data_IF_246063013118
#
_entry.id   IF_246063013118
#
_cell.length_a   1.000
_cell.length_b   1.000
_cell.length_c   1.000
_cell.angle_alpha   90.00
_cell.angle_beta   90.00
_cell.angle_gamma   90.00
#
_symmetry.space_group_name_H-M   'P 1'
#
loop_
_entity.id
_entity.type
_entity.pdbx_description
1 polymer ?
#
# COMPACT_ATOMS: atom_id res chain seq x y z
N UNK A 1 -7.45 8.61 10.65
CA UNK A 1 -6.28 8.51 11.26
C UNK A 1 -4.91 8.60 10.22
N UNK A 2 -3.81 9.09 10.59
CA UNK A 2 -2.80 9.33 9.54
C UNK A 2 -1.93 8.25 8.65
N UNK A 3 -1.79 7.77 7.68
CA UNK A 3 -1.24 7.11 7.16
C UNK A 3 0.58 7.72 6.77
N UNK A 4 1.49 6.29 8.06
CA UNK A 4 2.56 6.86 8.20
C UNK A 4 3.50 6.89 6.93
N UNK A 5 3.21 6.25 5.58
CA UNK A 5 3.65 6.02 4.25
C UNK A 5 3.66 7.72 3.80
N UNK A 6 2.26 7.51 2.98
CA UNK A 6 1.81 8.45 1.90
C UNK A 6 0.60 10.00 3.14
N UNK A 7 1.35 9.89 4.25
CA UNK A 7 0.92 11.26 5.32
C UNK A 7 -0.79 11.75 4.66
N UNK A 8 -1.40 11.20 4.06
CA UNK A 8 -3.16 11.60 3.89
C UNK A 8 -3.80 10.49 5.34
N UNK A 9 -4.72 11.95 6.13
CA UNK A 9 -5.51 11.47 7.03
C UNK A 9 -6.81 10.13 5.45
N UNK A 10 -6.82 9.49 6.30
CA UNK A 10 -7.34 8.40 6.13
C UNK A 10 -8.11 7.44 6.90
N UNK A 11 -9.65 7.04 6.60
CA UNK A 11 -10.18 6.51 7.32
C UNK A 11 -10.20 4.69 7.33
N UNK A 12 -9.35 3.90 6.77
CA UNK A 12 -8.46 2.69 6.29
C UNK A 12 -7.32 2.48 6.82
N UNK A 13 -6.96 3.60 8.09
CA UNK A 13 -5.59 3.23 8.18
C UNK A 13 -5.49 2.17 9.19
N UNK A 14 -4.58 1.10 8.97
CA UNK A 14 -4.40 -0.05 10.37
C UNK A 14 -3.27 0.12 10.28
N UNK A 15 -3.22 -0.64 11.68
CA UNK A 15 -1.39 -1.32 12.02
C UNK A 15 -0.77 -2.40 11.11
N UNK A 16 -0.05 -2.04 10.24
CA UNK A 16 0.81 -3.08 9.28
C UNK A 16 1.40 -4.00 10.38
N UNK A 17 1.07 -5.27 10.42
CA UNK A 17 1.57 -6.44 10.37
C UNK A 17 3.24 -6.61 10.57
N UNK A 18 3.89 -5.92 9.12
CA UNK A 18 5.01 -6.68 8.95
C UNK A 18 5.68 -5.18 9.40
N UNK A 19 5.71 -3.71 9.64
CA UNK A 19 6.53 -2.92 9.97
C UNK A 19 6.25 -2.07 11.10
N UNK A 20 5.04 -2.45 12.05
CA UNK A 20 4.47 -1.28 13.15
C UNK A 20 3.89 -0.15 13.02
N UNK A 21 3.93 -0.13 11.31
CA UNK A 21 3.61 1.24 10.46
C UNK A 21 1.71 1.40 10.94
N UNK A 22 1.75 2.14 10.72
CA UNK A 22 -0.38 2.59 10.72
C UNK A 22 -0.21 3.09 9.30
N UNK A 23 -0.75 2.01 8.20
CA UNK A 23 -0.77 2.46 7.08
C UNK A 23 -2.27 2.55 6.23
N UNK A 24 -2.55 3.02 5.63
CA UNK A 24 -3.95 3.02 4.76
C UNK A 24 -3.73 2.01 3.72
N UNK A 25 -4.93 1.03 3.35
CA UNK A 25 -4.96 0.05 2.84
C UNK A 25 -3.88 -0.13 1.20
N UNK A 26 -4.17 0.62 0.67
CA UNK A 26 -2.75 0.57 -0.44
C UNK A 26 -1.28 0.60 -0.33
N UNK A 27 -0.90 1.45 1.00
CA UNK A 27 0.28 1.25 1.15
C UNK A 27 0.87 -0.10 1.96
N UNK A 28 -0.47 -0.29 2.81
CA UNK A 28 0.13 -1.65 3.50
C UNK A 28 -0.02 -3.01 2.00
N UNK A 29 -1.10 -2.88 1.40
CA UNK A 29 -0.62 -3.74 0.46
C UNK A 29 0.53 -3.80 -0.42
N UNK A 30 1.32 -2.29 -0.92
CA UNK A 30 2.38 -2.16 -1.35
C UNK A 30 3.30 -2.89 -0.64
N UNK A 31 3.34 -2.14 0.78
CA UNK A 31 4.67 -3.45 1.53
C UNK A 31 4.25 -4.69 1.54
N UNK A 32 3.56 -5.21 1.76
CA UNK A 32 3.25 -6.60 2.05
C UNK A 32 4.11 -7.22 0.74
N UNK A 33 3.40 -6.55 -0.46
CA UNK A 33 3.67 -7.38 -1.69
C UNK A 33 5.37 -7.37 -1.82
N UNK A 34 6.12 -6.25 -1.59
CA UNK A 34 7.63 -6.27 -0.91
C UNK A 34 8.04 -6.65 -0.25
N UNK A 35 7.50 -7.48 0.90
CA UNK A 35 8.23 -8.47 1.45
C UNK A 35 7.91 -9.59 0.77
N UNK A 36 6.91 -10.04 0.55
CA UNK A 36 6.50 -11.21 -0.08
C UNK A 36 7.90 -11.33 -0.97
N UNK A 37 7.95 -10.67 -2.03
CA UNK A 37 9.06 -10.45 -3.34
C UNK A 37 10.22 -10.61 -2.28
N UNK A 38 11.25 -10.28 -1.58
CA UNK A 38 12.31 -10.30 -0.72
C UNK A 38 12.15 -11.89 0.06
N UNK A 39 10.84 -12.11 0.71
CA UNK A 39 11.14 -13.53 0.77
C UNK A 39 10.83 -14.93 0.26
N UNK A 40 10.56 -14.58 -0.80
CA UNK A 40 10.68 -15.33 -1.73
C UNK A 40 11.73 -16.58 -2.16
N UNK A 41 11.73 -17.60 -2.77
CA UNK A 41 12.97 -18.20 -3.49
C UNK A 41 13.08 -18.37 -4.72
N UNK A 42 11.02 -18.44 -5.05
CA UNK A 42 10.68 -18.71 -5.93
C UNK A 42 10.70 -17.75 -7.58
N UNK A 43 11.23 -17.86 -8.26
CA UNK A 43 11.60 -16.93 -9.36
C UNK A 43 10.34 -16.46 -10.26
N UNK A 44 9.21 -17.72 -10.24
CA UNK A 44 8.02 -17.18 -10.88
C UNK A 44 6.93 -16.90 -10.29
N UNK A 45 7.14 -16.78 -8.62
CA UNK A 45 6.20 -16.49 -7.26
C UNK A 45 6.83 -14.68 -7.94
N UNK A 46 8.25 -14.46 -7.34
CA UNK A 46 8.59 -13.17 -7.78
C UNK A 46 8.32 -12.29 -9.18
N UNK A 47 8.31 -13.23 -9.70
CA UNK A 47 7.45 -12.21 -11.21
C UNK A 47 6.27 -11.83 -11.34
N UNK A 48 5.46 -12.83 -10.61
CA UNK A 48 4.06 -12.27 -10.44
C UNK A 48 3.97 -11.20 -9.65
N UNK A 49 4.52 -11.23 -8.18
CA UNK A 49 4.10 -10.33 -7.23
C UNK A 49 5.00 -9.06 -8.03
N UNK A 50 6.12 -8.92 -8.81
CA UNK A 50 6.64 -7.97 -9.40
C UNK A 50 5.20 -7.23 -10.37
N UNK A 51 4.57 -7.88 -10.87
CA UNK A 51 3.27 -7.81 -11.84
C UNK A 51 2.45 -6.97 -11.04
N UNK A 52 2.60 -7.59 -10.00
CA UNK A 52 0.68 -7.31 -8.86
C UNK A 52 1.43 -5.51 -8.41
N UNK A 53 2.78 -5.66 -7.84
CA UNK A 53 3.26 -4.48 -7.48
C UNK A 53 3.21 -3.07 -8.42
N UNK A 54 3.31 -3.44 -9.87
CA UNK A 54 3.23 -2.38 -10.74
C UNK A 54 2.03 -1.99 -10.80
N UNK A 55 1.06 -2.87 -10.89
CA UNK A 55 -0.65 -2.16 -10.42
C UNK A 55 -0.81 -1.07 -9.60
N UNK A 56 -0.50 -2.18 -7.87
CA UNK A 56 -0.51 -0.91 -6.83
C UNK A 56 0.31 0.15 -6.99
N UNK A 57 1.06 0.35 -7.68
CA UNK A 57 2.31 1.82 -7.84
C UNK A 57 1.26 2.02 -8.94
N UNK A 58 0.63 2.05 -9.82
CA UNK A 58 0.04 2.72 -10.77
C UNK A 58 -1.45 3.32 -10.00
N UNK A 59 -1.52 2.74 -9.32
CA UNK A 59 -3.17 2.80 -8.41
C UNK A 59 -2.72 4.04 -7.65
N UNK A 60 -1.43 3.86 -7.10
CA UNK A 60 -1.43 4.64 -5.82
C UNK A 60 -0.63 6.28 -6.89
N UNK A 61 -0.07 6.63 -7.84
CA UNK A 61 -0.14 7.48 -8.93
C UNK A 61 -0.98 7.87 -9.22
N UNK A 62 -2.53 7.13 -9.56
CA UNK A 62 -3.87 7.52 -9.75
C UNK A 62 -4.65 7.81 -9.02
N UNK A 63 -4.44 7.88 -7.72
CA UNK A 63 -5.08 8.35 -6.69
C UNK A 63 -5.71 9.91 -7.13
N UNK A 64 -7.13 10.48 -7.06
CA UNK A 64 -7.27 11.54 -6.54
C UNK A 64 -6.73 12.25 -5.59
N UNK A 65 -6.63 14.05 -5.15
CA UNK A 65 -5.84 14.95 -4.63
C UNK A 65 -6.64 14.13 -3.60
N UNK A 66 -8.47 14.51 -3.39
CA UNK A 66 -8.99 14.20 -2.51
C UNK A 66 -9.28 12.89 -2.14
N UNK A 67 -8.35 12.07 -2.42
CA UNK A 67 -9.21 10.61 -1.86
C UNK A 67 -8.73 10.76 -0.37
N UNK A 68 -9.42 10.34 0.44
CA UNK A 68 -9.87 10.61 1.13
C UNK A 68 -9.62 11.74 2.30
N UNK A 69 -10.33 12.52 1.66
CA UNK A 69 -10.77 13.86 2.32
C UNK A 69 -12.27 13.43 3.32
N UNK A 70 -12.18 13.53 3.81
CA UNK A 70 -14.07 13.63 4.65
C UNK A 70 -14.69 14.65 3.68
N UNK A 71 -15.71 14.25 3.19
CA UNK A 71 -16.60 14.81 2.57
C UNK A 71 -16.99 16.16 3.19
N UNK A 72 -16.71 17.22 2.73
CA UNK A 72 -16.69 18.70 3.80
C UNK A 72 -18.27 18.53 3.19
N UNK A 73 -19.36 18.75 4.16
CA UNK A 73 -20.98 18.53 4.32
C UNK A 73 -21.31 19.81 4.48
#
# INVERSE_FOLDING_TARGET
>A
MLCAECLRDLQDVVKAHDSNLYLCGLCYEKERVHWRILLSSDVEEQALLARILRVIEWADQSRPKDYGRPKQS
#
